data_IF_404210185307
#
_entry.id   IF_404210185307
#
_cell.length_a   1.000
_cell.length_b   1.000
_cell.length_c   1.000
_cell.angle_alpha   90.00
_cell.angle_beta   90.00
_cell.angle_gamma   90.00
#
_symmetry.space_group_name_H-M   'P 1'
#
loop_
_entity.id
_entity.type
_entity.pdbx_description
1 polymer ?
#
# COMPACT_ATOMS: atom_id res chain seq x y z
N UNK A 1 -18.16 -8.76 -5.32
CA UNK A 1 -18.58 -7.65 -6.36
C UNK A 1 -17.38 -6.47 -6.06
N UNK A 2 -17.65 -5.71 -5.13
CA UNK A 2 -16.87 -4.28 -4.84
C UNK A 2 -15.44 -4.89 -5.14
N UNK A 3 -14.80 -6.32 -4.62
CA UNK A 3 -13.75 -6.75 -4.84
C UNK A 3 -13.04 -7.44 -6.57
N UNK A 4 -14.23 -7.38 -6.95
CA UNK A 4 -13.64 -7.64 -8.46
C UNK A 4 -13.23 -6.88 -8.78
N UNK A 5 -13.91 -5.18 -8.95
CA UNK A 5 -13.27 -4.17 -9.64
C UNK A 5 -12.50 -3.87 -8.50
N UNK A 6 -11.90 -3.43 -7.80
CA UNK A 6 -10.62 -3.61 -7.21
C UNK A 6 -9.48 -3.97 -7.35
N UNK A 7 -9.36 -5.17 -7.93
CA UNK A 7 -8.24 -6.04 -8.30
C UNK A 7 -7.98 -5.26 -9.72
N UNK A 8 -9.61 -5.15 -10.22
CA UNK A 8 -9.12 -4.55 -11.88
C UNK A 8 -8.92 -2.74 -11.93
N UNK A 9 -8.88 -2.18 -10.94
CA UNK A 9 -8.57 -0.77 -10.96
C UNK A 9 -6.82 -1.05 -10.32
N UNK A 10 -6.49 -1.47 -9.08
CA UNK A 10 -5.16 -2.04 -9.08
C UNK A 10 -4.30 -2.47 -10.20
N UNK A 11 -4.60 -3.41 -11.24
CA UNK A 11 -3.87 -4.23 -12.15
C UNK A 11 -3.30 -3.15 -13.27
N UNK A 12 -4.53 -2.62 -13.67
CA UNK A 12 -4.70 -1.59 -14.95
C UNK A 12 -4.77 -0.16 -14.64
N UNK A 13 -3.49 0.73 -14.69
CA UNK A 13 -3.40 2.18 -13.64
C UNK A 13 -4.38 2.82 -15.66
N UNK A 14 -4.47 2.39 -16.43
CA UNK A 14 -5.28 2.97 -17.28
C UNK A 14 -6.33 4.08 -16.85
N UNK A 15 -6.49 4.92 -17.21
CA UNK A 15 -7.36 6.09 -17.70
C UNK A 15 -8.88 5.89 -17.77
N UNK A 16 -9.01 5.34 -19.11
CA UNK A 16 -9.67 4.67 -19.78
C UNK A 16 -10.68 3.20 -18.72
N UNK A 17 -9.79 2.45 -17.85
CA UNK A 17 -10.11 1.29 -17.22
C UNK A 17 -11.23 2.25 -15.88
N UNK A 18 -9.76 3.52 -15.40
CA UNK A 18 -10.55 3.84 -14.21
C UNK A 18 -11.64 4.47 -14.66
N UNK A 19 -12.11 4.93 -15.54
CA UNK A 19 -13.64 6.02 -16.25
C UNK A 19 -14.43 4.85 -16.12
N UNK A 20 -14.28 3.52 -16.79
CA UNK A 20 -15.27 2.94 -16.98
C UNK A 20 -15.56 1.69 -15.50
N UNK A 21 -14.89 1.60 -14.92
CA UNK A 21 -15.19 1.16 -13.76
C UNK A 21 -16.08 2.33 -12.96
N UNK A 22 -15.48 3.18 -12.56
CA UNK A 22 -16.48 4.43 -12.28
C UNK A 22 -17.90 4.17 -12.50
N UNK A 23 -18.01 4.57 -14.12
CA UNK A 23 -19.50 4.02 -14.13
C UNK A 23 -19.92 2.81 -13.60
N UNK A 24 -19.54 1.76 -14.06
CA UNK A 24 -19.79 0.40 -13.62
C UNK A 24 -20.32 0.50 -12.35
N UNK A 25 -19.75 0.93 -11.49
CA UNK A 25 -19.69 1.19 -9.60
C UNK A 25 -20.60 2.18 -9.54
N UNK A 26 -21.19 2.93 -10.14
CA UNK A 26 -22.68 4.01 -10.25
C UNK A 26 -23.97 2.94 -10.65
N UNK A 27 -24.00 2.29 -11.50
CA UNK A 27 -24.84 1.19 -11.59
C UNK A 27 -25.26 0.24 -10.38
N UNK A 28 -24.15 0.05 -10.01
CA UNK A 28 -24.15 -1.27 -9.11
C UNK A 28 -24.73 -0.49 -7.57
N UNK A 29 -23.98 0.50 -7.21
CA UNK A 29 -24.34 1.67 -5.87
C UNK A 29 -25.79 1.65 -5.42
N UNK A 30 -26.59 1.40 -4.67
CA UNK A 30 -27.76 1.79 -4.31
C UNK A 30 -27.87 2.31 -3.22
N UNK A 31 -29.14 2.76 -2.62
CA UNK A 31 -29.77 3.60 -0.96
C UNK A 31 -28.94 4.65 -1.01
N UNK A 32 -28.05 5.00 -0.01
CA UNK A 32 -27.22 6.18 0.74
C UNK A 32 -26.50 6.33 -0.36
N UNK A 33 -25.87 5.24 -0.40
CA UNK A 33 -24.26 5.51 -1.24
C UNK A 33 -24.94 5.83 -2.56
N UNK A 34 -25.86 5.47 -3.32
CA UNK A 34 -26.19 6.03 -4.72
C UNK A 34 -26.77 7.28 -4.16
N UNK A 35 -27.54 7.49 -3.34
CA UNK A 35 -27.73 9.04 -3.20
C UNK A 35 -26.61 10.27 -3.36
N UNK A 36 -25.59 9.63 -2.38
CA UNK A 36 -24.63 10.43 -1.99
C UNK A 36 -23.69 10.59 -3.26
N UNK A 37 -23.66 9.56 -4.30
CA UNK A 37 -23.06 9.86 -5.29
C UNK A 37 -23.49 10.76 -6.58
N UNK A 38 -24.93 10.54 -6.55
CA UNK A 38 -26.00 11.63 -7.45
C UNK A 38 -25.80 12.75 -7.45
N UNK A 39 -25.89 13.55 -6.04
CA UNK A 39 -26.27 14.46 -5.61
C UNK A 39 -25.35 14.99 -4.64
N UNK A 40 -24.40 14.63 -3.80
CA UNK A 40 -23.31 15.64 -3.05
C UNK A 40 -21.73 14.94 -3.53
N UNK A 41 -21.96 14.19 -4.22
CA UNK A 41 -20.01 13.67 -5.00
C UNK A 41 -19.66 14.67 -5.93
N UNK A 42 -18.68 15.56 -5.66
CA UNK A 42 -17.92 16.82 -6.95
C UNK A 42 -16.92 16.45 -7.71
N UNK A 43 -16.73 15.12 -7.07
CA UNK A 43 -15.23 14.81 -7.78
C UNK A 43 -15.40 14.21 -9.10
N UNK A 44 -14.05 13.97 -9.77
CA UNK A 44 -14.24 12.87 -10.72
C UNK A 44 -14.81 11.26 -10.46
N UNK A 45 -15.29 11.32 -11.88
CA UNK A 45 -16.08 10.72 -11.53
C UNK A 45 -15.71 8.79 -12.16
N UNK A 46 -14.41 8.39 -11.65
CA UNK A 46 -13.34 7.54 -12.23
C UNK A 46 -13.71 7.17 -10.74
N UNK A 47 -13.09 5.46 -10.72
CA UNK A 47 -13.34 4.94 -9.78
C UNK A 47 -12.27 4.53 -8.65
N UNK A 48 -11.22 5.48 -8.88
CA UNK A 48 -10.35 5.85 -7.88
C UNK A 48 -10.75 6.90 -6.72
N UNK A 49 -11.26 7.73 -7.53
CA UNK A 49 -11.62 9.09 -6.53
C UNK A 49 -12.94 8.65 -6.21
N UNK A 50 -13.68 7.96 -6.90
CA UNK A 50 -15.44 7.77 -6.14
C UNK A 50 -14.82 6.31 -4.97
N UNK A 51 -14.02 5.80 -4.98
CA UNK A 51 -13.96 4.79 -4.21
C UNK A 51 -12.69 5.63 -3.02
N UNK A 52 -12.26 6.25 -2.90
CA UNK A 52 -11.38 7.37 -1.78
C UNK A 52 -12.70 8.29 -1.19
N UNK A 53 -13.30 9.03 -2.01
CA UNK A 53 -14.59 9.66 -1.38
C UNK A 53 -15.81 8.82 -0.45
N UNK A 54 -16.22 7.44 -0.87
CA UNK A 54 -17.06 6.44 -0.58
C UNK A 54 -16.26 5.48 0.67
N UNK A 55 -14.92 5.78 0.91
CA UNK A 55 -14.12 5.32 2.21
C UNK A 55 -14.23 6.72 3.32
N UNK A 56 -14.08 7.39 2.74
CA UNK A 56 -13.97 8.95 3.60
C UNK A 56 -15.60 9.43 4.18
N UNK A 57 -16.47 8.72 3.64
CA UNK A 57 -17.75 9.24 3.95
C UNK A 57 -18.85 8.27 4.44
N UNK A 58 -18.33 6.73 4.09
CA UNK A 58 -19.42 5.91 4.83
C UNK A 58 -18.44 4.97 5.06
N UNK A 59 -17.09 4.49 5.35
CA UNK A 59 -16.55 3.68 6.39
C UNK A 59 -16.44 4.65 7.66
N UNK A 60 -16.75 4.52 9.12
CA UNK A 60 -16.51 4.63 10.24
C UNK A 60 -15.15 4.86 9.97
N UNK A 61 -14.55 5.77 10.37
CA UNK A 61 -12.87 5.53 10.79
C UNK A 61 -12.79 4.92 12.14
N UNK A 62 -12.62 3.30 12.04
CA UNK A 62 -12.18 2.70 13.49
C UNK A 62 -10.42 3.04 12.79
N UNK A 63 -10.20 2.89 13.95
CA UNK A 63 -8.17 3.29 14.34
C UNK A 63 -7.17 2.22 13.12
N UNK A 64 -8.00 1.09 12.65
CA UNK A 64 -7.53 0.24 11.77
C UNK A 64 -7.64 0.42 10.70
N UNK A 65 -8.17 1.19 9.89
CA UNK A 65 -8.03 1.28 8.41
C UNK A 65 -6.94 2.56 8.47
N UNK A 66 -6.98 3.66 9.61
CA UNK A 66 -5.48 4.25 9.19
C UNK A 66 -4.40 3.58 9.21
N UNK A 67 -4.28 2.68 10.16
CA UNK A 67 -3.32 1.66 9.73
C UNK A 67 -2.80 1.15 9.00
N UNK A 68 -4.38 0.53 8.16
CA UNK A 68 -3.91 -0.64 6.70
C UNK A 68 -3.71 0.65 6.26
N UNK A 69 -4.10 1.84 5.78
CA UNK A 69 -3.54 2.84 4.74
C UNK A 69 -2.27 3.12 4.96
N UNK A 70 -1.55 3.40 6.18
CA UNK A 70 -0.21 3.39 6.59
C UNK A 70 0.42 2.69 6.06
N UNK A 71 -0.02 0.80 6.19
CA UNK A 71 0.77 -0.08 5.55
C UNK A 71 1.12 0.52 4.09
N UNK A 72 0.25 0.50 3.71
CA UNK A 72 0.40 0.06 1.98
C UNK A 72 1.16 1.67 1.65
N UNK A 73 1.17 2.54 2.31
CA UNK A 73 2.07 3.81 1.92
C UNK A 73 2.97 4.06 2.88
N UNK A 74 3.97 3.01 3.36
CA UNK A 74 4.70 3.10 4.10
C UNK A 74 6.20 2.82 3.01
N UNK A 75 6.63 3.96 3.31
CA UNK A 75 8.00 4.49 2.27
C UNK A 75 8.96 4.46 3.09
N UNK A 76 10.44 4.27 2.88
CA UNK A 76 11.57 4.89 3.57
C UNK A 76 11.84 6.32 3.75
N UNK A 77 11.41 6.79 2.67
CA UNK A 77 11.78 8.50 2.28
C UNK A 77 12.89 8.80 2.80
N UNK A 78 12.80 9.64 3.40
CA UNK A 78 13.75 10.42 4.44
C UNK A 78 14.04 9.63 5.58
N UNK A 79 13.81 8.90 6.18
CA UNK A 79 13.59 8.13 7.15
C UNK A 79 15.12 7.00 7.00
N UNK A 80 15.85 6.97 8.41
CA UNK A 80 16.89 5.94 8.47
C UNK A 80 16.18 4.65 7.84
N UNK A 81 17.39 3.66 7.80
CA UNK A 81 16.23 2.37 7.32
C UNK A 81 15.88 1.56 8.79
N UNK A 82 16.98 1.60 9.43
CA UNK A 82 16.32 0.80 10.85
C UNK A 82 14.84 1.33 11.51
N UNK A 83 15.29 2.54 11.21
CA UNK A 83 13.73 3.79 11.40
C UNK A 83 12.43 2.90 10.84
N UNK A 84 12.50 3.13 9.29
CA UNK A 84 11.88 2.57 8.32
C UNK A 84 11.16 0.93 8.15
N UNK A 85 12.25 0.10 8.73
CA UNK A 85 11.65 -1.37 9.50
C UNK A 85 10.82 -1.45 10.41
N UNK A 86 11.20 -0.80 11.46
CA UNK A 86 10.54 -0.63 12.80
C UNK A 86 8.86 -0.81 11.80
N UNK A 87 9.01 0.84 11.60
CA UNK A 87 7.66 1.48 11.43
C UNK A 87 7.06 0.09 10.49
N UNK A 88 7.60 -0.19 9.27
CA UNK A 88 7.08 -1.61 8.64
C UNK A 88 6.78 -2.60 8.88
N UNK A 89 7.36 -3.09 10.08
CA UNK A 89 6.98 -4.23 11.16
C UNK A 89 5.66 -3.76 11.81
N UNK A 90 6.03 -2.85 12.68
CA UNK A 90 4.92 -1.84 13.14
C UNK A 90 3.29 -1.86 12.58
N UNK A 91 3.50 -2.19 11.21
CA UNK A 91 1.87 -1.63 10.45
C UNK A 91 1.84 -2.59 10.10
N UNK A 92 2.73 -3.77 9.27
CA UNK A 92 2.84 -4.59 8.88
C UNK A 92 2.25 -6.34 9.85
N UNK A 93 1.91 -5.88 11.21
CA UNK A 93 1.31 -6.78 12.56
C UNK A 93 -0.25 -7.02 12.02
N UNK A 94 -0.53 -7.70 10.73
CA UNK A 94 -1.56 -7.85 10.46
C UNK A 94 -1.75 -9.13 9.52
N UNK A 95 -2.85 -10.19 9.75
CA UNK A 95 -2.51 -11.48 9.50
C UNK A 95 -3.33 -11.36 7.70
N UNK A 96 -3.94 -10.51 7.51
CA UNK A 96 -4.72 -10.54 6.33
C UNK A 96 -3.67 -9.92 5.61
N UNK A 97 -2.50 -9.97 5.15
CA UNK A 97 -1.48 -9.83 4.24
C UNK A 97 -0.44 -11.45 4.23
N UNK A 98 -0.19 -11.10 2.94
CA UNK A 98 0.47 -12.62 2.96
C UNK A 98 2.53 -12.19 3.10
N UNK A 99 3.14 -12.73 3.50
CA UNK A 99 4.74 -12.95 3.87
C UNK A 99 5.31 -12.40 2.43
N UNK A 100 4.85 -13.39 1.91
CA UNK A 100 5.61 -12.85 0.24
C UNK A 100 4.73 -11.32 -0.07
N UNK A 101 3.89 -10.37 -0.18
CA UNK A 101 3.31 -9.46 -0.04
C UNK A 101 4.22 -8.56 0.46
N UNK A 102 3.94 -8.75 1.79
CA UNK A 102 5.03 -7.80 2.33
C UNK A 102 6.32 -7.48 2.42
N UNK A 103 7.00 -9.04 1.86
CA UNK A 103 8.27 -8.59 1.21
C UNK A 103 8.30 -7.44 0.58
N UNK A 104 7.59 -7.79 -0.63
CA UNK A 104 7.59 -7.45 -2.22
C UNK A 104 7.30 -5.68 -1.47
N UNK A 105 6.37 -5.29 -0.39
CA UNK A 105 6.22 -3.64 0.08
C UNK A 105 7.49 -3.04 0.44
N UNK A 106 7.81 -4.01 1.40
CA UNK A 106 9.50 -3.60 1.83
C UNK A 106 10.33 -2.88 1.00
N UNK A 107 10.60 -4.00 -0.32
CA UNK A 107 11.99 -3.58 -0.60
C UNK A 107 11.33 -2.58 -1.95
N UNK A 108 9.90 -2.62 -2.61
CA UNK A 108 10.07 -1.36 -3.39
C UNK A 108 9.58 0.18 -2.50
N UNK A 109 9.35 0.10 -1.04
CA UNK A 109 9.30 1.16 -0.55
C UNK A 109 10.88 1.46 0.03
N UNK A 110 12.25 1.28 -0.12
CA UNK A 110 13.03 1.26 0.10
C UNK A 110 13.91 2.60 -1.06
N UNK A 111 14.24 3.32 -0.40
CA UNK A 111 15.02 4.69 -1.06
C UNK A 111 16.51 3.66 -1.91
N UNK A 112 17.06 3.32 -1.31
CA UNK A 112 18.18 2.57 -2.11
C UNK A 112 18.02 1.69 -2.87
N UNK A 113 18.57 2.01 -4.57
CA UNK A 113 18.02 1.04 -5.58
C UNK A 113 19.14 0.40 -5.30
N UNK A 114 20.37 0.21 -4.73
CA UNK A 114 21.23 -1.08 -4.42
C UNK A 114 20.88 -2.19 -3.75
N UNK A 115 20.28 -1.59 -2.44
CA UNK A 115 19.38 -2.52 -1.55
C UNK A 115 18.32 -3.49 -2.20
N UNK A 116 17.77 -2.70 -3.05
CA UNK A 116 16.48 -2.79 -3.79
C UNK A 116 16.73 -4.10 -4.91
N UNK A 117 18.16 -4.25 -5.47
CA UNK A 117 19.07 -4.74 -6.57
C UNK A 117 18.92 -6.64 -5.57
N UNK A 118 19.60 -6.18 -4.49
CA UNK A 118 20.36 -6.94 -3.58
C UNK A 118 19.35 -8.02 -2.87
N UNK A 119 18.09 -7.45 -2.68
CA UNK A 119 16.88 -8.35 -2.13
C UNK A 119 16.37 -8.75 -3.24
N UNK A 120 16.24 -8.57 -4.02
CA UNK A 120 15.01 -9.16 -5.40
C UNK A 120 15.97 -10.01 -5.97
N UNK A 121 17.16 -10.98 -6.02
CA UNK A 121 18.21 -11.91 -6.11
C UNK A 121 18.37 -12.63 -5.01
N UNK A 122 17.73 -12.45 -3.80
CA UNK A 122 18.09 -13.46 -2.97
C UNK A 122 16.49 -13.55 -2.69
N UNK A 123 16.24 -14.95 -2.01
CA UNK A 123 15.16 -15.38 -1.62
C UNK A 123 15.60 -15.31 0.53
N UNK A 124 14.40 -14.85 0.94
CA UNK A 124 14.19 -14.13 2.26
C UNK A 124 13.36 -15.35 2.95
N UNK A 125 13.32 -16.06 4.10
CA UNK A 125 12.18 -16.66 4.60
C UNK A 125 11.61 -15.92 6.08
N UNK A 126 12.25 -14.73 6.62
CA UNK A 126 11.58 -13.93 6.95
C UNK A 126 11.90 -12.59 6.77
N UNK A 127 11.34 -11.52 7.74
CA UNK A 127 11.79 -9.75 8.03
C UNK A 127 12.78 -10.36 8.85
N UNK A 128 12.93 -11.03 9.59
CA UNK A 128 14.71 -10.93 10.68
C UNK A 128 15.70 -11.08 9.52
N UNK A 129 15.83 -12.01 8.86
CA UNK A 129 16.61 -12.32 7.69
C UNK A 129 17.45 -11.00 7.01
N UNK A 130 16.68 -10.07 7.27
CA UNK A 130 17.20 -8.79 6.62
C UNK A 130 18.08 -8.38 7.37
N UNK A 131 17.96 -8.07 8.44
CA UNK A 131 18.22 -7.47 9.88
C UNK A 131 19.85 -7.45 9.98
N UNK A 132 20.66 -8.62 9.87
CA UNK A 132 21.84 -9.14 10.53
C UNK A 132 22.99 -9.13 9.41
N UNK A 133 22.24 -9.64 8.11
CA UNK A 133 23.39 -8.96 6.95
C UNK A 133 23.22 -7.31 6.46
N UNK A 134 22.84 -6.24 6.89
CA UNK A 134 23.04 -5.19 6.89
C UNK A 134 24.42 -4.62 7.80
N UNK A 135 24.30 -4.53 9.19
CA UNK A 135 25.10 -4.91 10.52
C UNK A 135 26.36 -5.46 9.87
N UNK A 136 26.33 -6.66 9.22
CA UNK A 136 27.66 -7.55 8.78
C UNK A 136 28.47 -6.92 8.13
N UNK A 137 27.98 -5.97 6.72
CA UNK A 137 28.38 -5.17 5.86
C UNK A 137 29.09 -3.91 6.07
N UNK A 138 28.54 -2.98 6.94
CA UNK A 138 29.33 -2.00 7.66
C UNK A 138 30.03 -2.56 8.31
N UNK A 139 30.36 -3.06 9.01
CA UNK A 139 31.48 -3.66 9.95
C UNK A 139 32.48 -4.05 8.96
N UNK A 140 32.56 -4.29 7.84
CA UNK A 140 33.27 -4.58 6.42
C UNK A 140 33.77 -3.46 5.68
N UNK A 141 33.05 -2.38 6.12
CA UNK A 141 33.08 -1.16 5.36
C UNK A 141 33.79 -0.54 6.61
N UNK A 142 34.84 -0.30 6.94
CA UNK A 142 35.51 0.56 8.02
C UNK A 142 35.38 1.90 8.04
N UNK A 143 34.26 2.79 9.02
CA UNK A 143 34.49 3.60 9.04
C UNK A 143 33.51 4.30 10.53
N UNK A 144 34.28 3.69 11.45
CA UNK A 144 34.13 4.15 13.10
C UNK A 144 34.47 5.93 12.99
N UNK A 145 34.14 7.11 13.02
CA UNK A 145 34.26 8.14 13.65
C UNK A 145 33.22 8.08 15.24
#
# INVERSE_FOLDING_TARGET
MITWYAAYGLYFKSSQVDSRAGQLMMNHTKGKAKHWLLWDYKEPRTWTAMIKGMRNRFVAKAKEDDLAGNFFDCKQGIKLLDAYIEEFARLGNTNDVSKQYKMILLTTGLKSTKLRELLQVREFDSLGDILPHHCRRESKLGSCR
#
